data_IF_037682392035
#
_entry.id   IF_037682392035
#
_cell.length_a   1.000
_cell.length_b   1.000
_cell.length_c   1.000
_cell.angle_alpha   90.00
_cell.angle_beta   90.00
_cell.angle_gamma   90.00
#
_symmetry.space_group_name_H-M   'P 1'
#
loop_
_entity.id
_entity.type
_entity.pdbx_description
1 polymer ?
#
# COMPACT_ATOMS: atom_id res chain seq x y z
N UNK A 1 16.84 14.59 50.37
CA UNK A 1 15.92 14.64 50.19
C UNK A 1 14.96 12.66 49.95
N UNK A 2 14.59 12.26 50.70
CA UNK A 2 14.11 11.06 50.62
C UNK A 2 12.72 10.90 49.85
N UNK A 3 12.69 10.40 48.53
CA UNK A 3 11.50 10.22 48.09
C UNK A 3 11.64 8.62 47.79
N UNK A 4 9.80 8.21 48.39
CA UNK A 4 9.55 7.26 48.80
C UNK A 4 8.92 6.46 47.94
N UNK A 5 9.08 5.37 46.96
CA UNK A 5 8.65 4.70 46.16
C UNK A 5 7.39 3.60 46.57
N UNK A 6 6.74 4.25 46.02
CA UNK A 6 4.94 3.07 46.31
C UNK A 6 4.98 2.09 44.91
N UNK A 7 4.55 0.66 46.03
CA UNK A 7 4.64 -0.51 45.11
C UNK A 7 3.48 -0.62 44.60
N UNK A 8 3.18 -1.07 43.00
CA UNK A 8 2.22 -1.32 42.30
C UNK A 8 1.20 -2.16 42.81
N UNK A 9 -0.04 -1.70 42.44
CA UNK A 9 -1.14 -2.30 42.60
C UNK A 9 -1.07 -3.61 41.59
N UNK A 10 -1.74 -4.96 42.52
CA UNK A 10 -1.83 -6.00 41.80
C UNK A 10 -2.96 -5.76 41.22
N UNK A 11 -3.04 -5.49 39.81
CA UNK A 11 -4.65 -5.79 39.02
C UNK A 11 -5.02 -7.36 39.05
N UNK A 12 -5.76 -7.61 39.23
CA UNK A 12 -6.41 -9.06 39.43
C UNK A 12 -6.50 -9.24 37.51
N UNK A 13 -5.86 -10.50 37.36
CA UNK A 13 -6.22 -11.43 35.78
C UNK A 13 -7.23 -11.52 35.79
N UNK A 14 -8.30 -10.92 34.74
CA UNK A 14 -9.27 -12.04 34.03
C UNK A 14 -8.80 -12.53 33.43
N UNK A 15 -9.59 -13.61 33.52
CA UNK A 15 -9.20 -15.19 32.26
C UNK A 15 -10.04 -14.44 31.27
N UNK A 16 -8.68 -14.76 30.03
CA UNK A 16 -8.79 -14.35 28.66
C UNK A 16 -9.24 -15.63 27.99
N UNK A 17 -10.37 -15.06 26.85
CA UNK A 17 -10.88 -16.23 25.99
C UNK A 17 -9.51 -16.75 25.14
N UNK A 18 -9.66 -17.44 24.07
CA UNK A 18 -8.87 -17.92 23.67
C UNK A 18 -7.98 -17.19 22.59
N UNK A 19 -6.96 -17.38 23.32
CA UNK A 19 -5.68 -15.87 22.68
C UNK A 19 -5.76 -15.87 21.28
N UNK A 20 -5.79 -14.82 20.89
CA UNK A 20 -4.93 -15.08 19.03
C UNK A 20 -3.72 -15.34 19.20
N UNK A 21 -3.11 -16.69 18.24
CA UNK A 21 -1.43 -17.06 18.47
C UNK A 21 -0.81 -15.47 18.37
N UNK A 22 0.05 -15.84 19.37
CA UNK A 22 1.04 -14.65 19.53
C UNK A 22 1.62 -14.41 18.06
N UNK A 23 1.89 -13.27 17.48
CA UNK A 23 2.71 -13.14 16.08
C UNK A 23 3.99 -13.50 16.60
N UNK A 24 4.26 -14.13 15.70
CA UNK A 24 5.87 -14.27 15.41
C UNK A 24 6.68 -14.87 14.31
N UNK A 25 7.84 -14.62 14.04
CA UNK A 25 8.44 -14.42 12.98
C UNK A 25 9.61 -15.86 13.02
N UNK A 26 10.75 -15.71 11.75
CA UNK A 26 11.42 -16.61 11.68
C UNK A 26 12.46 -16.31 11.38
N UNK A 27 14.12 -15.94 11.56
CA UNK A 27 15.24 -15.74 10.64
C UNK A 27 15.61 -16.91 10.07
N UNK A 28 16.29 -17.19 8.43
CA UNK A 28 16.84 -18.03 7.90
C UNK A 28 17.88 -18.56 8.92
N UNK A 29 17.90 -20.00 8.97
CA UNK A 29 19.18 -20.67 9.30
C UNK A 29 19.24 -20.41 10.94
N UNK A 30 17.91 -19.74 11.12
CA UNK A 30 17.60 -20.25 13.27
C UNK A 30 16.25 -21.29 13.20
N UNK A 31 16.56 -22.60 14.31
CA UNK A 31 15.63 -23.54 13.66
C UNK A 31 14.32 -23.09 14.36
N UNK A 32 14.10 -21.94 15.30
CA UNK A 32 13.22 -21.66 16.17
C UNK A 32 12.59 -20.17 15.43
N UNK A 33 10.97 -20.10 15.92
CA UNK A 33 10.49 -18.60 15.83
C UNK A 33 10.82 -17.82 16.62
N UNK A 34 11.19 -16.21 16.46
CA UNK A 34 11.19 -15.61 17.42
C UNK A 34 10.27 -14.74 18.10
N UNK A 35 10.48 -13.98 18.83
CA UNK A 35 9.12 -13.22 19.49
C UNK A 35 8.86 -12.01 18.34
N UNK A 36 7.60 -11.31 18.47
CA UNK A 36 7.47 -9.83 17.87
C UNK A 36 7.94 -9.15 18.80
N UNK A 37 8.52 -8.97 20.25
CA UNK A 37 9.50 -7.89 20.44
C UNK A 37 10.86 -7.87 19.78
N UNK A 38 11.14 -9.53 19.64
CA UNK A 38 12.62 -9.44 18.61
C UNK A 38 12.78 -9.07 17.67
N UNK A 39 11.34 -9.38 17.15
CA UNK A 39 11.41 -9.00 15.37
C UNK A 39 11.16 -7.22 15.26
N UNK A 40 10.22 -6.32 16.59
CA UNK A 40 10.74 -5.05 16.53
C UNK A 40 11.87 -4.68 16.84
N UNK A 41 12.83 -4.84 17.85
CA UNK A 41 14.03 -4.39 18.24
C UNK A 41 14.89 -4.82 16.99
N UNK A 42 14.76 -5.56 15.69
CA UNK A 42 15.50 -5.94 14.37
C UNK A 42 15.47 -4.60 13.66
N UNK A 43 13.90 -4.23 13.42
CA UNK A 43 13.34 -3.41 12.80
C UNK A 43 13.34 -2.06 13.32
N UNK A 44 13.88 -1.90 14.50
CA UNK A 44 14.28 -0.65 15.16
C UNK A 44 15.89 -0.49 14.50
N UNK A 45 16.67 -1.64 14.72
CA UNK A 45 17.96 -1.82 14.60
C UNK A 45 18.32 -1.79 12.90
N UNK A 46 17.56 -2.08 12.08
CA UNK A 46 18.11 -2.21 10.85
C UNK A 46 17.08 -1.31 10.15
N UNK A 47 17.26 -1.78 8.54
CA UNK A 47 16.42 -1.10 7.34
C UNK A 47 15.94 -2.47 7.10
N UNK A 48 14.34 -2.09 7.09
CA UNK A 48 14.02 -3.52 6.85
C UNK A 48 12.66 -3.32 5.44
N UNK A 49 12.94 -4.34 4.48
CA UNK A 49 11.72 -4.70 3.40
C UNK A 49 10.81 -5.48 3.43
N UNK A 50 9.75 -5.30 3.41
CA UNK A 50 8.54 -5.80 3.21
C UNK A 50 8.14 -6.46 2.42
N UNK A 51 8.05 -7.78 1.67
CA UNK A 51 7.91 -8.34 0.83
C UNK A 51 5.94 -9.32 1.65
N UNK A 52 5.39 -9.14 0.96
CA UNK A 52 4.10 -9.98 1.46
C UNK A 52 3.51 -11.13 0.11
N UNK A 53 3.14 -11.77 0.87
CA UNK A 53 2.33 -12.99 0.16
C UNK A 53 1.03 -13.35 0.57
N UNK A 54 0.67 -13.79 -0.40
CA UNK A 54 -0.79 -14.45 -0.09
C UNK A 54 -1.17 -15.81 0.64
N UNK A 55 -2.30 -16.16 0.68
CA UNK A 55 -2.47 -17.76 1.34
C UNK A 55 -1.80 -18.82 1.13
N UNK A 56 -1.25 -18.37 -0.59
CA UNK A 56 -0.46 -19.52 -1.41
C UNK A 56 0.74 -19.46 -1.80
N UNK A 57 0.98 -18.69 -1.15
CA UNK A 57 2.66 -18.29 -0.71
C UNK A 57 3.46 -17.02 -2.02
N UNK A 58 2.42 -17.06 -2.52
CA UNK A 58 2.67 -16.07 -4.13
C UNK A 58 2.86 -14.27 -3.82
N UNK A 59 3.99 -14.08 -4.09
CA UNK A 59 4.57 -12.14 -3.97
C UNK A 59 3.17 -11.47 -4.63
N UNK A 60 2.33 -10.80 -3.50
CA UNK A 60 1.64 -10.00 -3.37
C UNK A 60 2.20 -8.35 -4.21
N UNK A 61 2.94 -8.46 -3.05
CA UNK A 61 3.65 -6.46 -2.65
C UNK A 61 5.20 -6.81 -2.56
N UNK A 62 5.88 -6.00 -3.36
CA UNK A 62 7.34 -5.94 -3.01
C UNK A 62 8.10 -4.97 -2.59
N UNK A 63 7.39 -4.15 -2.33
CA UNK A 63 7.93 -2.62 -1.76
C UNK A 63 8.83 -2.10 -2.68
N UNK A 64 9.86 -1.95 -2.65
CA UNK A 64 10.93 -0.89 -4.04
C UNK A 64 11.29 -2.29 -4.19
N UNK A 65 11.62 -4.03 -4.10
CA UNK A 65 12.65 -4.36 -4.42
C UNK A 65 12.59 -4.40 -6.06
N UNK A 66 11.51 -4.15 -6.77
CA UNK A 66 10.99 -4.25 -8.00
C UNK A 66 10.30 -2.87 -8.37
N UNK A 67 10.70 -2.52 -9.53
CA UNK A 67 9.99 -1.31 -9.91
C UNK A 67 8.90 -1.41 -10.39
N UNK A 68 8.49 -2.60 -11.42
CA UNK A 68 7.41 -2.50 -12.22
C UNK A 68 6.56 -3.55 -11.55
N UNK A 69 4.93 -3.38 -11.65
CA UNK A 69 4.29 -4.08 -10.95
C UNK A 69 4.39 -5.45 -11.86
N UNK A 70 4.01 -6.67 -10.71
CA UNK A 70 3.75 -7.97 -10.99
C UNK A 70 2.70 -8.61 -11.78
N UNK A 71 2.74 -9.27 -12.97
CA UNK A 71 1.77 -9.62 -13.87
C UNK A 71 0.16 -9.91 -12.73
N UNK A 72 0.60 -10.56 -11.66
CA UNK A 72 -0.46 -10.73 -10.38
C UNK A 72 -1.14 -9.27 -10.53
N UNK A 73 -0.63 -8.62 -9.53
CA UNK A 73 -0.67 -6.75 -9.14
C UNK A 73 -1.11 -6.55 -10.50
N UNK A 74 -1.00 -6.47 -11.69
CA UNK A 74 -1.63 -5.97 -12.63
C UNK A 74 -3.05 -6.45 -12.86
N UNK A 75 -3.31 -7.59 -12.98
CA UNK A 75 -4.59 -8.73 -13.04
C UNK A 75 -5.23 -8.12 -12.05
N UNK A 76 -5.04 -7.94 -10.74
CA UNK A 76 -5.89 -7.43 -9.62
C UNK A 76 -6.00 -6.27 -9.73
N UNK A 77 -5.21 -5.17 -10.24
CA UNK A 77 -5.63 -3.84 -10.65
C UNK A 77 -6.35 -3.83 -11.97
N UNK A 78 -6.45 -4.81 -12.67
CA UNK A 78 -7.80 -5.08 -13.84
C UNK A 78 -8.93 -5.23 -12.92
N UNK A 79 -9.10 -6.34 -12.34
CA UNK A 79 -10.11 -6.29 -11.58
C UNK A 79 -10.73 -5.27 -10.68
N UNK A 80 -10.08 -4.27 -9.72
CA UNK A 80 -10.29 -3.52 -8.97
C UNK A 80 -10.64 -2.45 -9.70
N UNK A 81 -9.92 -1.78 -11.11
CA UNK A 81 -9.91 -0.83 -11.45
C UNK A 81 -11.37 -0.99 -12.61
N UNK A 82 -11.02 -2.22 -13.15
CA UNK A 82 -11.99 -2.27 -14.46
C UNK A 82 -11.36 -1.69 -15.31
N UNK A 83 -10.32 -0.35 -15.86
CA UNK A 83 -9.40 0.00 -17.08
C UNK A 83 -9.12 1.20 -16.75
N UNK A 84 -9.14 1.95 -17.60
CA UNK A 84 -8.70 3.52 -17.70
C UNK A 84 -8.87 4.09 -16.25
N UNK A 85 -8.65 4.49 -14.75
CA UNK A 85 -9.48 5.18 -13.86
C UNK A 85 -10.22 6.53 -14.35
N UNK A 86 -9.14 7.24 -15.22
CA UNK A 86 -9.62 8.46 -15.76
C UNK A 86 -10.92 8.63 -16.01
N UNK A 87 -11.29 10.18 -15.51
CA UNK A 87 -12.80 10.57 -15.37
C UNK A 87 -13.30 9.67 -16.78
N UNK A 88 -14.36 9.50 -17.37
CA UNK A 88 -15.00 9.68 -19.23
C UNK A 88 -13.99 8.60 -19.92
N UNK A 89 -13.00 7.84 -19.41
CA UNK A 89 -12.39 6.83 -20.18
C UNK A 89 -13.20 5.91 -19.78
N UNK A 90 -13.34 4.82 -21.12
CA UNK A 90 -13.58 3.52 -21.50
C UNK A 90 -12.86 2.60 -21.38
N UNK A 91 -11.25 2.90 -21.56
CA UNK A 91 -10.18 1.89 -22.00
C UNK A 91 -10.13 0.76 -21.33
N UNK A 92 -10.17 -0.13 -21.66
CA UNK A 92 -10.25 -1.15 -21.43
C UNK A 92 -8.59 -1.88 -20.38
N UNK A 93 -8.56 -2.90 -19.40
CA UNK A 93 -7.06 -2.93 -18.87
C UNK A 93 -6.35 -3.26 -19.54
N UNK A 94 -6.26 -4.23 -20.81
CA UNK A 94 -5.63 -4.30 -21.64
C UNK A 94 -4.83 -3.28 -22.65
N UNK A 95 -5.82 -2.33 -22.43
CA UNK A 95 -5.09 -0.88 -23.20
C UNK A 95 -4.37 0.25 -21.95
N UNK A 96 -4.31 -0.43 -20.81
CA UNK A 96 -3.70 0.23 -19.77
C UNK A 96 -2.36 0.01 -19.26
N UNK A 97 -1.79 0.72 -18.88
CA UNK A 97 -0.47 0.66 -18.17
C UNK A 97 -0.77 1.04 -16.87
N UNK A 98 0.17 0.39 -15.32
CA UNK A 98 -0.07 0.60 -14.43
C UNK A 98 0.90 1.51 -13.57
N UNK A 99 0.34 2.64 -13.12
CA UNK A 99 1.18 3.47 -12.65
C UNK A 99 0.98 3.71 -10.92
N UNK A 100 2.38 4.38 -10.72
CA UNK A 100 2.41 4.33 -9.39
C UNK A 100 2.05 5.94 -8.72
N UNK A 101 0.94 5.45 -7.92
CA UNK A 101 0.56 7.16 -7.20
C UNK A 101 1.26 7.79 -6.79
N UNK A 102 2.22 7.28 -5.97
CA UNK A 102 3.55 8.22 -5.45
C UNK A 102 4.87 7.29 -6.59
N UNK A 103 5.46 8.78 -7.07
CA UNK A 103 6.73 8.18 -7.83
C UNK A 103 7.85 7.69 -7.15
N UNK A 104 8.29 6.40 -8.24
CA UNK A 104 8.74 5.44 -7.43
C UNK A 104 10.33 5.74 -7.37
N UNK A 105 10.40 6.39 -8.65
CA UNK A 105 12.04 7.26 -8.52
C UNK A 105 12.39 8.29 -7.65
N UNK A 106 11.11 8.85 -6.96
CA UNK A 106 10.89 10.03 -5.99
C UNK A 106 10.98 9.43 -5.03
N UNK A 107 11.67 7.88 -4.13
CA UNK A 107 11.85 7.06 -3.86
C UNK A 107 10.78 6.77 -2.54
N UNK A 108 9.69 7.64 -2.78
CA UNK A 108 8.24 7.66 -1.97
C UNK A 108 7.35 6.43 -2.51
N UNK A 109 7.51 6.04 -3.61
CA UNK A 109 6.65 5.15 -4.21
C UNK A 109 6.36 3.54 -4.02
N UNK A 110 5.98 2.52 -3.61
CA UNK A 110 5.72 1.11 -3.20
C UNK A 110 5.29 0.70 -4.49
N UNK A 111 5.73 -0.45 -4.90
CA UNK A 111 4.69 -1.56 -5.97
C UNK A 111 4.13 -2.42 -4.89
N UNK A 112 2.98 -1.78 -4.36
CA UNK A 112 1.66 -2.15 -3.72
C UNK A 112 0.81 -2.07 -4.44
N UNK A 113 -0.22 -3.16 -4.34
CA UNK A 113 -1.23 -2.86 -5.15
C UNK A 113 -2.08 -1.61 -4.76
N UNK A 114 -2.35 -1.42 -3.39
CA UNK A 114 -2.79 -0.20 -3.30
C UNK A 114 -2.31 1.17 -3.72
N UNK A 115 -1.30 1.14 -4.15
CA UNK A 115 -0.27 2.16 -4.62
C UNK A 115 -0.43 2.30 -6.35
N UNK A 116 -1.25 1.21 -6.89
CA UNK A 116 -0.90 1.18 -8.61
C UNK A 116 -2.19 1.56 -8.90
N UNK A 117 -2.42 1.92 -9.84
CA UNK A 117 -3.51 2.27 -10.78
C UNK A 117 -3.37 1.66 -12.11
N UNK A 118 -4.38 1.48 -12.73
CA UNK A 118 -4.50 1.39 -14.46
C UNK A 118 -5.20 2.75 -15.02
N UNK A 119 -3.89 3.14 -15.92
CA UNK A 119 -4.45 4.28 -16.71
C UNK A 119 -3.69 4.15 -18.35
N UNK A 120 -4.47 4.61 -19.35
CA UNK A 120 -4.31 4.27 -21.03
C UNK A 120 -3.02 5.35 -21.02
N UNK A 121 -2.46 4.98 -21.63
CA UNK A 121 -1.22 5.77 -22.45
C UNK A 121 -1.43 7.38 -22.81
N UNK A 122 -2.53 8.05 -23.18
CA UNK A 122 -2.18 9.17 -23.18
C UNK A 122 -2.71 9.82 -21.79
N UNK A 123 -3.67 8.95 -21.02
CA UNK A 123 -4.13 9.83 -19.69
C UNK A 123 -2.74 9.42 -18.77
N UNK A 124 -1.74 8.55 -19.07
CA UNK A 124 -0.69 7.80 -18.05
C UNK A 124 0.68 9.04 -18.23
N UNK A 125 0.56 9.75 -19.64
CA UNK A 125 1.25 11.09 -19.91
C UNK A 125 1.19 12.29 -19.53
N UNK A 126 -0.61 12.97 -18.84
CA UNK A 126 -0.68 13.58 -18.34
C UNK A 126 -0.29 13.73 -17.11
N UNK A 127 -0.03 12.71 -16.09
CA UNK A 127 0.50 12.86 -14.97
C UNK A 127 2.08 12.61 -14.86
N UNK A 128 2.66 12.28 -16.17
CA UNK A 128 4.29 12.85 -16.15
C UNK A 128 4.83 13.92 -16.55
N UNK A 129 3.79 14.55 -17.65
CA UNK A 129 3.84 15.67 -18.61
C UNK A 129 3.51 16.83 -17.84
N UNK A 130 2.23 16.85 -17.66
CA UNK A 130 1.23 17.84 -17.39
C UNK A 130 0.97 18.15 -16.21
N UNK A 131 1.73 17.34 -15.34
CA UNK A 131 1.26 17.83 -13.41
C UNK A 131 0.02 17.59 -12.99
N UNK A 132 -0.61 16.66 -13.68
CA UNK A 132 -1.88 15.57 -13.04
C UNK A 132 -1.15 14.78 -11.99
N UNK A 133 -1.98 14.71 -11.11
CA UNK A 133 -1.38 14.20 -9.77
C UNK A 133 -2.87 13.41 -9.16
N UNK A 134 -2.39 11.54 -8.87
CA UNK A 134 -3.38 10.82 -8.60
C UNK A 134 -3.43 10.79 -6.68
N UNK A 135 -3.92 10.84 -5.98
CA UNK A 135 -3.74 10.46 -4.65
C UNK A 135 -5.25 9.42 -4.16
N UNK A 136 -4.34 8.65 -3.18
CA UNK A 136 -5.28 8.29 -2.55
C UNK A 136 -6.13 8.38 -0.79
N UNK A 137 -7.00 8.58 -0.91
CA UNK A 137 -7.78 8.40 1.09
C UNK A 137 -8.74 6.86 1.20
N UNK A 138 -8.08 6.05 2.08
CA UNK A 138 -8.49 4.80 2.16
C UNK A 138 -8.39 3.90 1.05
N UNK A 139 -9.85 3.29 0.10
CA UNK A 139 -9.70 2.50 -0.85
C UNK A 139 -10.21 3.91 -1.94
N UNK A 140 -10.43 4.90 -1.75
CA UNK A 140 -10.96 5.73 -2.76
C UNK A 140 -9.70 6.65 -3.83
N UNK A 141 -9.39 7.10 -4.89
CA UNK A 141 -8.61 7.65 -5.35
C UNK A 141 -8.98 8.59 -5.84
N UNK A 142 -8.78 9.65 -6.37
CA UNK A 142 -8.73 11.01 -6.31
C UNK A 142 -7.61 11.54 -6.94
N UNK A 143 -8.35 12.23 -8.32
CA UNK A 143 -7.45 12.83 -9.62
C UNK A 143 -7.25 14.85 -8.96
N UNK A 144 -6.33 15.18 -9.14
CA UNK A 144 -5.83 16.71 -9.08
C UNK A 144 -5.04 17.21 -10.01
N UNK A 145 -6.19 18.39 -10.78
CA UNK A 145 -5.68 18.77 -11.73
C UNK A 145 -4.35 19.70 -11.77
N UNK A 146 -3.85 19.71 -12.17
CA UNK A 146 -2.39 21.01 -12.50
C UNK A 146 -3.38 22.48 -12.22
N UNK A 147 -2.43 23.13 -12.06
CA UNK A 147 -2.79 24.55 -11.41
C UNK A 147 -3.69 25.80 -12.80
N UNK A 148 -2.72 25.26 -13.66
CA UNK A 148 -3.27 25.80 -14.95
C UNK A 148 -4.72 25.70 -15.75
N UNK A 149 -5.27 24.12 -15.03
CA UNK A 149 -6.19 23.56 -15.90
C UNK A 149 -7.64 24.30 -14.67
N UNK A 150 -6.50 24.23 -13.11
CA UNK A 150 -7.50 24.49 -12.45
C UNK A 150 -7.00 25.29 -11.17
N UNK A 151 -6.65 26.83 -10.67
CA UNK A 151 -5.97 27.16 -10.13
C UNK A 151 -6.46 26.51 -8.37
N UNK A 152 -7.66 26.33 -8.32
CA UNK A 152 -8.31 25.54 -6.69
C UNK A 152 -7.40 23.93 -6.83
N UNK A 153 -7.08 23.17 -7.43
CA UNK A 153 -6.92 22.27 -8.15
C UNK A 153 -7.70 21.39 -7.22
N UNK A 154 -9.13 21.41 -7.52
CA UNK A 154 -10.13 20.65 -6.89
C UNK A 154 -10.08 18.69 -6.91
N UNK A 155 -10.04 18.35 -6.37
CA UNK A 155 -10.26 17.01 -6.03
C UNK A 155 -11.47 16.31 -7.23
N UNK A 156 -11.27 15.20 -7.99
CA UNK A 156 -11.93 14.70 -8.79
C UNK A 156 -11.98 13.25 -8.19
N UNK A 157 -12.94 12.89 -7.88
CA UNK A 157 -13.34 11.40 -7.73
C UNK A 157 -13.11 10.23 -8.45
N UNK A 158 -12.11 9.62 -8.80
CA UNK A 158 -11.58 8.12 -9.47
C UNK A 158 -12.48 7.05 -9.13
N UNK A 159 -13.54 6.72 -8.66
CA UNK A 159 -14.58 5.50 -8.85
C UNK A 159 -13.95 4.09 -9.75
N UNK A 160 -13.76 3.03 -9.12
CA UNK A 160 -13.33 1.77 -9.99
C UNK A 160 -14.66 1.81 -10.79
N UNK A 161 -14.48 1.37 -12.62
CA UNK A 161 -15.55 1.66 -13.69
C UNK A 161 -16.19 -0.05 -12.97
N UNK A 162 -15.70 -0.31 -12.05
CA UNK A 162 -16.82 -1.81 -11.73
C UNK A 162 -17.81 -1.62 -10.63
N UNK A 163 -17.74 -0.33 -10.19
CA UNK A 163 -18.50 -0.23 -8.51
C UNK A 163 -19.50 0.00 -8.85
N UNK A 164 -20.28 -0.07 -10.17
CA UNK A 164 -21.39 0.01 -10.59
C UNK A 164 -22.44 -1.10 -10.87
N UNK A 165 -21.38 -2.37 -10.73
CA UNK A 165 -22.16 -3.34 -11.40
C UNK A 165 -22.33 -4.32 -10.34
#
# INVERSE_FOLDING_TARGET
MASSCSPPSTKQVNEHGPAEPAAHGQIEGHPFPISQETIDRLLCDAGTRGIKFDDNGQIINVGRDERLFTEKQRAAMAVRDGGCLWIDCDRSPAWSEAHHINEWLKGNGNTDLADGVLLCHPHHLLLHNQHWTISRTGTQHWLRPPVEVDPKRTLIALPSKRANL
#
